data_IF_667473147085
#
_entry.id   IF_667473147085
#
_cell.length_a   1.000
_cell.length_b   1.000
_cell.length_c   1.000
_cell.angle_alpha   90.00
_cell.angle_beta   90.00
_cell.angle_gamma   90.00
#
_symmetry.space_group_name_H-M   'P 1'
#
loop_
_entity.id
_entity.type
_entity.pdbx_description
1 polymer ?
#
# COMPACT_ATOMS: atom_id res chain seq x y z
N UNK A 1 -12.08 9.56 28.32
CA UNK A 1 -11.70 8.79 27.39
C UNK A 1 -10.30 8.07 27.50
N UNK A 2 -10.15 6.75 28.20
CA UNK A 2 -8.56 6.14 28.42
C UNK A 2 -8.74 5.73 27.47
N UNK A 3 -7.04 6.49 26.82
CA UNK A 3 -6.62 5.95 25.59
C UNK A 3 -5.83 4.38 25.97
N UNK A 4 -6.15 3.61 25.00
CA UNK A 4 -6.08 2.23 25.11
C UNK A 4 -4.77 1.47 24.38
N UNK A 5 -3.52 0.46 24.41
CA UNK A 5 -2.37 0.46 24.23
C UNK A 5 -1.79 0.31 22.89
N UNK A 6 -3.12 -0.43 22.04
CA UNK A 6 -3.01 -0.53 20.69
C UNK A 6 -3.71 0.95 19.84
N UNK A 7 -3.68 2.08 20.69
CA UNK A 7 -4.57 3.41 20.08
C UNK A 7 -2.65 4.14 20.25
N UNK A 8 -1.85 3.46 20.83
CA UNK A 8 -0.73 4.44 21.08
C UNK A 8 0.37 4.15 19.73
N UNK A 9 0.02 2.19 19.42
CA UNK A 9 0.42 2.08 18.20
C UNK A 9 -0.21 2.45 17.01
N UNK A 10 -1.09 2.86 17.06
CA UNK A 10 -1.66 3.08 15.55
C UNK A 10 -1.33 4.53 15.46
N UNK A 11 -1.64 5.35 16.72
CA UNK A 11 -1.30 6.85 16.43
C UNK A 11 0.55 6.53 16.00
N UNK A 12 1.95 5.89 16.48
CA UNK A 12 2.97 5.59 16.45
C UNK A 12 3.39 5.37 14.60
N UNK A 13 2.12 4.20 14.34
CA UNK A 13 2.37 4.52 13.03
C UNK A 13 1.73 5.59 11.83
N UNK A 14 0.86 6.16 12.32
CA UNK A 14 0.29 7.44 11.61
C UNK A 14 1.60 8.27 11.67
N UNK A 15 2.28 9.00 12.95
CA UNK A 15 3.10 9.78 12.90
C UNK A 15 4.44 9.56 11.82
N UNK A 16 4.63 8.25 12.00
CA UNK A 16 5.93 7.31 10.96
C UNK A 16 5.58 7.67 9.79
N UNK A 17 4.25 7.22 9.34
CA UNK A 17 3.59 7.50 7.88
C UNK A 17 3.61 8.92 7.25
N UNK A 18 3.38 9.54 8.17
CA UNK A 18 3.19 11.24 8.28
C UNK A 18 4.81 11.90 7.94
N UNK A 19 5.36 11.16 8.81
CA UNK A 19 7.06 12.06 8.46
C UNK A 19 7.48 11.14 7.56
N UNK A 20 7.41 9.88 6.99
CA UNK A 20 8.18 9.68 5.86
C UNK A 20 7.65 10.02 4.26
N UNK A 21 6.19 10.73 4.91
CA UNK A 21 5.42 11.19 3.69
C UNK A 21 6.60 12.62 3.68
N UNK A 22 6.25 13.75 4.56
CA UNK A 22 6.69 14.54 5.22
C UNK A 22 8.04 14.98 4.49
N UNK A 23 8.91 13.81 4.36
CA UNK A 23 10.53 13.54 4.42
C UNK A 23 10.57 13.58 2.54
N UNK A 24 9.65 12.17 1.73
CA UNK A 24 9.66 12.23 0.12
C UNK A 24 9.11 13.09 -0.21
N UNK A 25 8.25 13.73 0.27
CA UNK A 25 7.17 14.95 -0.39
C UNK A 25 6.40 13.87 -1.38
N UNK A 26 5.19 14.98 -1.76
CA UNK A 26 4.24 14.57 -2.60
C UNK A 26 4.97 13.85 -3.86
N UNK A 27 6.12 14.50 -4.65
CA UNK A 27 6.55 14.14 -5.35
C UNK A 27 7.40 12.47 -5.40
N UNK A 28 7.81 12.19 -4.36
CA UNK A 28 8.07 10.87 -3.67
C UNK A 28 6.87 10.24 -3.71
N UNK A 29 6.26 10.30 -3.49
CA UNK A 29 4.75 9.55 -2.98
C UNK A 29 3.86 9.07 -4.29
N UNK A 30 3.70 10.25 -5.16
CA UNK A 30 3.10 9.67 -6.27
C UNK A 30 4.38 9.31 -7.23
N UNK A 31 5.45 9.37 -7.23
CA UNK A 31 6.25 8.54 -7.86
C UNK A 31 6.50 7.09 -7.77
N UNK A 32 6.46 6.58 -6.33
CA UNK A 32 5.98 5.72 -5.90
C UNK A 32 4.59 4.62 -6.04
N UNK A 33 3.55 5.33 -5.87
CA UNK A 33 2.11 4.81 -6.76
C UNK A 33 2.54 4.70 -8.21
N UNK A 34 3.18 5.68 -9.27
CA UNK A 34 3.39 5.21 -10.12
C UNK A 34 3.97 3.90 -10.74
N UNK A 35 4.70 4.03 -9.78
CA UNK A 35 5.89 2.97 -10.27
C UNK A 35 5.06 1.98 -10.33
N UNK A 36 4.79 1.88 -8.90
CA UNK A 36 3.62 0.50 -8.52
C UNK A 36 3.54 0.23 -9.85
N UNK A 37 2.18 0.99 -10.13
CA UNK A 37 1.43 0.68 -11.59
C UNK A 37 2.51 0.15 -12.96
N UNK A 38 3.03 0.71 -12.88
CA UNK A 38 3.93 0.45 -14.03
C UNK A 38 4.68 -0.87 -13.53
N UNK A 39 5.32 -1.19 -12.40
CA UNK A 39 5.54 -2.86 -12.55
C UNK A 39 4.72 -3.51 -12.31
N UNK A 40 3.48 -3.33 -12.31
CA UNK A 40 2.08 -4.67 -12.44
C UNK A 40 2.03 -4.17 -13.60
N UNK A 41 1.89 -3.69 -14.74
CA UNK A 41 1.88 -3.19 -16.01
C UNK A 41 2.60 -4.24 -16.87
N UNK A 42 3.87 -3.69 -15.97
CA UNK A 42 5.33 -4.87 -17.05
C UNK A 42 4.83 -6.16 -16.74
N UNK A 43 5.07 -6.81 -15.12
CA UNK A 43 4.74 -7.97 -14.93
C UNK A 43 3.76 -8.90 -16.10
N UNK A 44 2.60 -7.72 -15.91
CA UNK A 44 1.28 -8.63 -17.12
C UNK A 44 1.77 -8.78 -18.54
N UNK A 45 2.29 -7.49 -18.99
CA UNK A 45 2.50 -7.57 -20.48
C UNK A 45 3.46 -8.25 -21.05
N UNK A 46 4.85 -8.11 -19.93
CA UNK A 46 6.33 -8.46 -20.55
C UNK A 46 6.52 -9.86 -20.23
N UNK A 47 5.50 -10.64 -19.37
CA UNK A 47 6.16 -12.36 -19.26
C UNK A 47 6.43 -12.95 -20.29
N UNK A 48 5.50 -12.75 -21.59
CA UNK A 48 5.53 -12.82 -22.68
C UNK A 48 7.21 -13.24 -23.31
N UNK A 49 7.75 -11.88 -23.34
CA UNK A 49 9.05 -11.32 -23.12
C UNK A 49 10.01 -11.95 -22.43
N UNK A 50 9.77 -11.90 -21.46
CA UNK A 50 10.42 -12.80 -19.83
C UNK A 50 10.66 -14.56 -20.30
N UNK A 51 10.04 -14.76 -20.85
CA UNK A 51 9.94 -16.25 -21.47
C UNK A 51 10.69 -16.65 -22.66
N UNK A 52 10.35 -15.70 -23.40
CA UNK A 52 11.73 -15.76 -24.81
C UNK A 52 12.95 -15.74 -24.84
N UNK A 53 13.19 -14.56 -23.34
CA UNK A 53 14.36 -14.35 -23.01
C UNK A 53 15.23 -15.48 -21.86
N UNK A 54 14.50 -16.02 -21.48
CA UNK A 54 14.44 -17.64 -20.38
C UNK A 54 15.12 -18.52 -21.28
N UNK A 55 13.94 -18.60 -22.52
CA UNK A 55 14.43 -19.92 -23.53
C UNK A 55 15.96 -19.71 -24.07
N UNK A 56 16.08 -18.34 -24.64
CA UNK A 56 17.17 -17.85 -25.13
C UNK A 56 18.62 -18.20 -24.15
N UNK A 57 18.07 -17.79 -22.74
CA UNK A 57 19.81 -18.40 -21.71
C UNK A 57 19.83 -19.94 -21.85
N UNK A 58 18.78 -20.66 -22.08
CA UNK A 58 19.51 -22.16 -22.04
C UNK A 58 18.91 -22.74 -20.65
N UNK A 59 18.30 -22.23 -20.05
CA UNK A 59 17.80 -22.82 -18.53
C UNK A 59 17.06 -24.37 -18.67
N UNK A 60 16.60 -24.67 -19.71
CA UNK A 60 16.03 -26.13 -20.13
C UNK A 60 15.06 -26.33 -19.08
N UNK A 61 14.39 -27.33 -18.57
CA UNK A 61 13.47 -27.56 -17.42
C UNK A 61 13.45 -26.44 -16.46
N UNK A 62 14.38 -25.65 -16.46
CA UNK A 62 14.01 -24.04 -15.36
C UNK A 62 13.65 -23.12 -16.51
N UNK A 63 13.50 -22.76 -17.84
CA UNK A 63 12.98 -22.12 -17.87
C UNK A 63 11.50 -21.15 -17.93
N UNK A 64 10.88 -21.65 -17.06
CA UNK A 64 9.27 -21.42 -16.64
C UNK A 64 9.80 -20.62 -15.41
N UNK A 65 10.86 -20.88 -14.28
CA UNK A 65 11.09 -20.38 -13.16
C UNK A 65 12.06 -18.78 -13.80
N UNK A 66 13.17 -19.16 -14.63
CA UNK A 66 13.94 -17.92 -14.99
C UNK A 66 13.07 -17.12 -15.43
N UNK A 67 12.26 -17.47 -16.14
CA UNK A 67 10.81 -16.10 -16.93
C UNK A 67 10.49 -15.91 -15.63
N UNK A 68 10.12 -16.01 -14.91
CA UNK A 68 9.58 -15.21 -13.63
C UNK A 68 10.57 -14.28 -12.77
N UNK A 69 11.56 -15.02 -12.62
CA UNK A 69 12.96 -14.26 -12.26
C UNK A 69 12.97 -12.93 -13.50
N UNK A 70 12.97 -13.21 -14.90
CA UNK A 70 13.62 -11.77 -16.01
C UNK A 70 11.90 -11.17 -15.59
N UNK A 71 11.18 -11.48 -15.08
CA UNK A 71 9.89 -10.76 -15.37
C UNK A 71 9.95 -9.80 -13.87
N UNK A 72 10.59 -10.38 -13.07
CA UNK A 72 10.16 -9.89 -11.55
C UNK A 72 11.60 -8.55 -12.17
N UNK A 73 12.33 -8.62 -12.74
CA UNK A 73 13.36 -7.70 -12.99
C UNK A 73 13.06 -6.50 -13.87
N UNK A 74 12.60 -6.81 -14.58
CA UNK A 74 11.59 -6.00 -15.71
C UNK A 74 10.84 -4.98 -14.81
N UNK A 75 9.85 -5.58 -14.05
CA UNK A 75 8.54 -4.95 -13.48
C UNK A 75 9.63 -3.98 -12.25
N UNK A 76 10.94 -4.27 -11.95
CA UNK A 76 11.59 -3.51 -10.86
C UNK A 76 12.29 -2.53 -11.65
N UNK A 77 12.79 -2.56 -13.37
CA UNK A 77 13.26 -1.67 -14.21
C UNK A 77 12.06 -0.39 -14.57
N UNK A 78 11.07 -1.19 -14.58
CA UNK A 78 9.75 0.16 -14.49
C UNK A 78 9.24 0.53 -13.93
N UNK A 79 9.19 -0.40 -12.74
CA UNK A 79 9.24 0.55 -10.87
C UNK A 79 10.25 1.43 -11.14
N UNK A 80 11.59 1.56 -11.02
CA UNK A 80 12.22 2.78 -10.66
C UNK A 80 12.38 3.76 -11.81
N UNK A 81 12.26 3.54 -12.77
CA UNK A 81 12.31 4.29 -14.29
C UNK A 81 11.07 5.49 -14.04
N UNK A 82 9.82 4.64 -13.97
CA UNK A 82 8.77 5.27 -14.08
C UNK A 82 8.27 6.64 -12.71
N UNK A 83 8.77 5.53 -11.82
CA UNK A 83 8.75 6.47 -10.31
C UNK A 83 9.89 8.01 -10.56
N UNK A 84 11.36 7.67 -10.84
CA UNK A 84 12.03 8.41 -10.70
C UNK A 84 11.25 10.01 -12.15
N UNK A 85 10.87 9.45 -12.73
CA UNK A 85 10.29 10.42 -14.13
C UNK A 85 9.14 11.09 -13.29
N UNK A 86 7.97 10.50 -12.43
CA UNK A 86 6.80 11.13 -11.86
C UNK A 86 7.44 11.80 -10.58
N UNK A 87 8.31 11.38 -10.02
CA UNK A 87 8.76 12.12 -8.70
C UNK A 87 9.86 13.49 -9.32
N UNK A 88 10.32 13.51 -10.90
CA UNK A 88 11.23 14.79 -11.16
C UNK A 88 10.05 15.32 -11.33
N UNK A 89 8.98 15.03 -12.49
CA UNK A 89 8.25 15.85 -12.88
C UNK A 89 7.31 16.58 -11.87
N UNK A 90 6.78 15.76 -10.71
CA UNK A 90 6.28 16.40 -9.74
C UNK A 90 7.06 17.24 -8.98
N UNK A 91 8.61 17.01 -8.43
CA UNK A 91 9.01 18.30 -7.84
C UNK A 91 9.29 19.18 -8.29
N UNK A 92 9.14 19.27 -9.76
CA UNK A 92 9.22 20.55 -10.27
C UNK A 92 7.99 21.33 -10.73
N UNK A 93 7.00 21.02 -10.57
CA UNK A 93 5.62 21.88 -10.53
C UNK A 93 5.25 21.91 -9.33
N UNK A 94 5.49 21.27 -8.33
CA UNK A 94 5.31 21.33 -6.97
C UNK A 94 6.24 22.02 -6.20
N UNK A 95 6.71 23.15 -5.93
CA UNK A 95 7.50 23.60 -5.07
C UNK A 95 7.87 23.58 -3.67
N UNK A 96 8.94 23.25 -2.63
CA UNK A 96 9.05 23.41 -1.40
C UNK A 96 8.82 24.65 -1.00
N UNK A 97 8.13 24.75 0.09
CA UNK A 97 7.59 23.89 1.28
C UNK A 97 6.16 22.81 0.85
N UNK A 98 5.90 23.48 -0.34
CA UNK A 98 4.27 22.47 -0.68
C UNK A 98 4.60 21.23 -0.67
N UNK A 99 5.10 20.79 -1.20
CA UNK A 99 5.84 19.04 -1.75
C UNK A 99 5.77 18.36 -0.12
N UNK A 100 6.47 18.75 0.40
CA UNK A 100 6.82 17.99 1.45
C UNK A 100 5.25 18.37 2.72
N UNK A 101 4.49 19.58 2.67
CA UNK A 101 3.24 19.08 3.25
C UNK A 101 2.03 17.96 2.73
N UNK A 102 1.91 18.15 1.94
CA UNK A 102 1.34 17.68 0.76
C UNK A 102 1.77 16.04 0.78
N UNK A 103 3.28 15.58 0.81
CA UNK A 103 3.42 14.14 1.22
C UNK A 103 3.41 13.81 2.48
N UNK A 104 3.10 14.79 3.87
CA UNK A 104 2.67 14.36 5.10
C UNK A 104 1.28 14.10 4.63
N UNK A 105 0.36 15.09 4.26
CA UNK A 105 -1.27 14.78 4.10
C UNK A 105 -1.44 12.94 3.19
N UNK A 106 -0.21 12.71 2.75
CA UNK A 106 -0.28 11.72 1.83
C UNK A 106 -0.12 10.67 2.89
N UNK A 107 1.06 10.57 3.38
CA UNK A 107 1.47 9.82 4.89
C UNK A 107 0.21 9.59 5.42
N UNK A 108 -0.49 10.73 5.83
CA UNK A 108 -1.97 10.56 7.04
C UNK A 108 -3.12 9.83 6.38
N UNK A 109 -3.12 10.17 5.03
CA UNK A 109 -4.21 9.68 4.20
C UNK A 109 -3.76 8.44 4.16
N UNK A 110 -2.83 7.27 3.61
CA UNK A 110 -2.03 5.74 3.92
C UNK A 110 -2.37 5.43 5.57
N UNK A 111 -2.11 6.31 6.47
CA UNK A 111 -2.65 5.46 7.61
C UNK A 111 -4.02 5.07 7.87
N UNK A 112 -4.75 6.06 7.68
CA UNK A 112 -5.92 5.74 7.57
C UNK A 112 -6.36 4.68 7.01
N UNK A 113 -5.91 4.53 5.65
CA UNK A 113 -6.68 3.49 4.87
C UNK A 113 -5.83 1.91 5.87
N UNK A 114 -4.61 2.27 5.79
CA UNK A 114 -3.66 1.02 6.51
C UNK A 114 -4.55 0.56 7.94
N UNK A 115 -4.75 1.66 8.97
CA UNK A 115 -5.56 1.40 9.91
C UNK A 115 -7.63 0.98 9.71
N UNK A 116 -8.05 1.30 8.53
CA UNK A 116 -9.59 0.99 8.05
C UNK A 116 -9.08 -0.21 7.46
N UNK A 117 -8.00 -0.98 6.95
CA UNK A 117 -7.94 -2.02 5.89
C UNK A 117 -7.26 -3.24 7.54
N UNK A 118 -6.96 -2.87 8.70
CA UNK A 118 -6.85 -3.58 9.73
C UNK A 118 -8.11 -3.82 10.69
N UNK A 119 -8.84 -2.85 10.40
CA UNK A 119 -10.14 -2.78 11.46
C UNK A 119 -10.78 -4.02 10.49
N UNK A 120 -11.28 -3.68 8.74
CA UNK A 120 -12.37 -3.98 8.13
C UNK A 120 -11.43 -5.84 8.04
N UNK A 121 -10.39 -6.00 8.20
CA UNK A 121 -9.93 -7.71 7.74
C UNK A 121 -10.39 -8.10 9.88
N UNK A 122 -10.61 -7.29 10.91
CA UNK A 122 -10.75 -7.48 11.96
C UNK A 122 -12.14 -8.49 12.28
N UNK A 123 -12.91 -6.94 11.30
CA UNK A 123 -13.99 -7.79 10.95
C UNK A 123 -15.03 -8.93 10.07
N UNK A 124 -13.81 -9.11 8.97
CA UNK A 124 -14.42 -10.36 8.12
C UNK A 124 -14.12 -11.91 8.79
N UNK A 125 -13.31 -11.73 10.00
CA UNK A 125 -13.08 -13.26 10.43
C UNK A 125 -14.26 -12.84 11.88
N UNK A 126 -15.34 -13.63 11.09
CA UNK A 126 -16.61 -13.75 12.63
C UNK A 126 -16.12 -15.32 13.07
N UNK A 127 -16.20 -15.20 15.14
CA UNK A 127 -16.09 -15.88 15.58
C UNK A 127 -14.29 -15.84 16.41
N UNK A 128 -13.26 -15.36 15.79
CA UNK A 128 -12.15 -15.41 16.32
C UNK A 128 -11.76 -14.47 16.93
N UNK A 129 -10.63 -14.38 17.96
CA UNK A 129 -10.36 -13.99 18.85
C UNK A 129 -9.45 -12.38 18.43
N UNK A 130 -9.33 -12.04 17.43
CA UNK A 130 -8.85 -10.94 16.83
C UNK A 130 -9.86 -9.51 16.51
N UNK A 131 -11.13 -9.71 16.52
CA UNK A 131 -12.02 -8.77 16.33
C UNK A 131 -12.27 -8.48 17.96
N UNK A 132 -12.14 -9.83 19.31
CA UNK A 132 -12.63 -9.15 20.51
C UNK A 132 -11.63 -8.35 20.71
N UNK A 133 -10.25 -9.25 20.37
CA UNK A 133 -9.00 -8.11 20.57
C UNK A 133 -8.73 -6.83 20.21
N UNK A 134 -9.10 -6.93 19.27
CA UNK A 134 -8.46 -5.20 18.41
C UNK A 134 -9.59 -4.26 19.20
N UNK A 135 -11.17 -4.92 19.48
CA UNK A 135 -12.36 -3.98 19.70
C UNK A 135 -12.12 -3.46 21.40
N UNK A 136 -11.49 -4.49 22.03
CA UNK A 136 -11.38 -4.59 23.01
C UNK A 136 -10.48 -3.05 23.55
N UNK A 137 -8.77 -3.25 22.54
CA UNK A 137 -7.72 -2.86 22.96
C UNK A 137 -7.57 -1.19 22.27
N UNK A 138 -8.45 -1.16 21.39
CA UNK A 138 -8.31 0.47 20.51
C UNK A 138 -10.05 1.05 20.49
N UNK A 139 -9.86 2.07 21.11
CA UNK A 139 -11.07 2.77 20.48
C UNK A 139 -11.52 3.12 18.99
N UNK A 140 -10.59 3.09 18.32
CA UNK A 140 -10.70 3.60 17.14
C UNK A 140 -11.10 2.51 16.38
N UNK A 141 -10.82 1.43 16.39
CA UNK A 141 -11.47 -0.03 16.22
C UNK A 141 -12.77 -0.07 16.07
N UNK A 142 -12.87 0.11 17.33
CA UNK A 142 -14.59 -0.36 18.39
C UNK A 142 -15.08 0.80 17.75
N UNK A 143 -14.87 1.87 17.29
CA UNK A 143 -16.10 2.98 16.64
C UNK A 143 -16.18 2.28 14.87
N UNK A 144 -15.14 1.77 14.37
CA UNK A 144 -15.11 1.50 13.32
C UNK A 144 -16.20 0.17 13.12
N UNK A 145 -16.33 -0.49 13.89
CA UNK A 145 -16.80 -1.55 14.00
C UNK A 145 -18.54 -1.57 14.74
N UNK A 146 -18.79 -0.21 15.62
CA UNK A 146 -20.27 -0.16 15.51
C UNK A 146 -20.56 0.25 14.47
N UNK A 147 -19.78 1.05 13.91
CA UNK A 147 -20.44 1.80 12.91
C UNK A 147 -20.23 0.71 11.77
N UNK A 148 -19.93 -0.24 11.31
CA UNK A 148 -20.22 -1.21 10.51
C UNK A 148 -21.46 -2.45 10.86
N UNK A 149 -21.13 -2.38 11.94
CA UNK A 149 -22.58 -3.43 12.24
C UNK A 149 -23.95 -2.61 11.82
N UNK A 150 -23.52 -0.95 12.45
CA UNK A 150 -24.77 -0.25 12.45
C UNK A 150 -25.23 -0.58 10.78
N UNK A 151 -24.35 -0.36 9.79
CA UNK A 151 -24.46 0.36 8.09
C UNK A 151 -24.45 -1.18 7.22
N UNK A 152 -23.79 -2.08 7.80
CA UNK A 152 -23.71 -3.53 6.91
C UNK A 152 -24.82 -4.25 7.25
N UNK A 153 -25.46 -4.72 8.55
CA UNK A 153 -26.22 -5.05 9.14
C UNK A 153 -27.82 -5.21 8.56
N UNK A 154 -27.70 -4.15 8.19
CA UNK A 154 -29.21 -3.65 7.00
C UNK A 154 -29.10 -3.69 5.72
N UNK A 155 -28.05 -4.57 4.95
CA UNK A 155 -28.04 -5.03 3.96
C UNK A 155 -28.85 -6.07 3.91
N UNK A 156 -30.42 -6.19 3.32
CA UNK A 156 -30.94 -7.32 2.78
C UNK A 156 -30.39 -8.50 2.29
N UNK A 157 -30.65 -10.19 2.49
CA UNK A 157 -30.37 -10.71 2.40
C UNK A 157 -31.06 -11.01 0.58
N UNK A 158 -30.01 -10.58 -0.47
CA UNK A 158 -30.80 -10.66 -2.22
C UNK A 158 -30.84 -12.34 -2.58
#
# INVERSE_FOLDING_TARGET
MELMPLDFVLAGVAVLLAGIGLYRGLSGELGSLAGFAAASGAGFFLMGLARVCADAMGFGQYAATAAYVVDFVFSLVAFGLVRWIVAKFVSVMVPQPTNAFLGMLSGLFKSAVVIGLLAGFGLMQPGTYSTGFFATHSIVVREIAAWADANLAEAPEQ
#
